data_IF_434370982124
#
_entry.id   IF_434370982124
#
_cell.length_a   1.000
_cell.length_b   1.000
_cell.length_c   1.000
_cell.angle_alpha   90.00
_cell.angle_beta   90.00
_cell.angle_gamma   90.00
#
_symmetry.space_group_name_H-M   'P 1'
#
loop_
_entity.id
_entity.type
_entity.pdbx_description
1 polymer ?
#
# COMPACT_ATOMS: atom_id res chain seq x y z
N UNK A 1 -23.97 10.59 20.83
CA UNK A 1 -23.42 10.94 19.82
C UNK A 1 -23.07 9.20 19.63
N UNK A 2 -23.51 8.48 18.16
CA UNK A 2 -22.66 7.22 18.09
C UNK A 2 -21.96 7.72 17.24
N UNK A 3 -20.54 6.99 18.20
CA UNK A 3 -19.08 7.32 17.44
C UNK A 3 -19.33 6.50 16.48
N UNK A 4 -19.28 6.84 15.16
CA UNK A 4 -18.89 5.99 14.22
C UNK A 4 -17.87 6.05 13.72
N UNK A 5 -17.07 4.37 13.88
CA UNK A 5 -15.76 3.98 13.72
C UNK A 5 -15.35 3.29 12.35
N UNK A 6 -14.42 3.54 11.93
CA UNK A 6 -13.48 2.47 10.31
C UNK A 6 -12.99 1.77 11.20
N UNK A 7 -12.65 1.13 10.87
CA UNK A 7 -11.57 -0.61 10.92
C UNK A 7 -11.27 -0.86 9.61
N UNK A 8 -9.95 -0.71 9.25
CA UNK A 8 -8.81 -1.37 8.20
C UNK A 8 -8.54 -3.09 9.09
N UNK A 9 -8.61 -4.01 8.29
CA UNK A 9 -7.88 -4.94 7.87
C UNK A 9 -6.72 -5.21 7.25
N UNK A 10 -5.68 -5.74 7.29
CA UNK A 10 -4.94 -5.73 5.78
C UNK A 10 -4.75 -7.52 6.05
N UNK A 11 -5.04 -7.70 4.69
CA UNK A 11 -5.14 -9.29 4.88
C UNK A 11 -3.74 -9.90 4.29
N UNK A 12 -3.12 -9.23 3.48
CA UNK A 12 -1.90 -9.43 2.92
C UNK A 12 -1.30 -8.04 2.41
N UNK A 13 0.17 -8.17 2.88
CA UNK A 13 0.79 -7.31 2.36
C UNK A 13 2.54 -7.53 1.57
N UNK A 14 2.99 -7.31 0.53
CA UNK A 14 4.05 -7.91 0.23
C UNK A 14 5.31 -7.42 1.30
N UNK A 15 6.45 -7.81 1.73
CA UNK A 15 7.24 -7.53 2.48
C UNK A 15 7.93 -5.85 2.36
N UNK A 16 8.34 -5.69 0.79
CA UNK A 16 8.94 -4.51 0.15
C UNK A 16 7.63 -3.19 -0.04
N UNK A 17 6.41 -3.65 0.19
CA UNK A 17 5.03 -2.52 0.66
C UNK A 17 4.82 -1.99 2.47
N UNK A 18 5.69 -3.15 3.17
CA UNK A 18 5.41 -2.93 4.19
C UNK A 18 5.18 -1.44 5.28
N UNK A 19 6.64 -0.88 5.12
CA UNK A 19 6.91 0.59 5.30
C UNK A 19 5.96 2.04 4.41
N UNK A 20 5.40 1.00 3.41
CA UNK A 20 4.68 2.44 2.01
C UNK A 20 3.38 2.38 2.88
N UNK A 21 2.84 1.48 3.06
CA UNK A 21 1.18 0.59 3.75
C UNK A 21 1.63 1.58 5.26
N UNK A 22 2.67 1.45 6.04
CA UNK A 22 2.39 1.76 7.33
C UNK A 22 2.65 3.40 7.55
N UNK A 23 3.03 3.78 6.65
CA UNK A 23 3.23 5.65 6.67
C UNK A 23 1.90 6.03 5.82
N UNK A 24 0.99 5.20 5.26
CA UNK A 24 -0.44 5.96 5.22
C UNK A 24 -1.15 5.44 6.34
N UNK A 25 -0.75 4.28 6.96
CA UNK A 25 -1.69 4.21 8.35
C UNK A 25 -1.10 5.39 9.22
N UNK A 26 -0.61 5.94 9.37
CA UNK A 26 0.32 6.59 10.19
C UNK A 26 -0.55 7.99 10.29
N UNK A 27 -0.13 8.58 8.89
CA UNK A 27 -0.67 9.66 8.47
C UNK A 27 -2.15 9.98 8.72
N UNK A 28 -2.86 8.75 8.93
CA UNK A 28 -4.52 9.09 8.64
C UNK A 28 -4.59 8.21 10.17
N UNK A 29 -4.01 8.49 11.18
CA UNK A 29 -3.91 8.15 12.77
C UNK A 29 -4.51 6.65 13.13
N UNK A 30 -4.35 5.54 12.21
CA UNK A 30 -4.37 4.04 12.33
C UNK A 30 -3.36 3.40 13.36
N UNK A 31 -1.68 4.18 13.41
CA UNK A 31 -0.72 3.61 13.98
C UNK A 31 -0.16 4.78 14.69
N UNK A 32 0.25 4.58 15.42
CA UNK A 32 1.64 5.30 16.28
C UNK A 32 3.03 5.11 16.35
N UNK A 33 2.97 3.96 15.32
CA UNK A 33 4.70 4.25 14.72
C UNK A 33 5.62 4.78 15.00
N UNK A 34 6.95 4.56 15.36
CA UNK A 34 8.26 5.58 15.02
C UNK A 34 8.53 5.41 13.50
N UNK A 35 8.00 6.23 12.79
CA UNK A 35 8.83 6.60 11.33
C UNK A 35 10.11 5.72 11.22
N UNK A 36 11.10 6.31 11.74
CA UNK A 36 12.51 5.98 11.88
C UNK A 36 12.84 4.77 11.98
N UNK A 37 12.07 3.41 12.51
CA UNK A 37 12.06 2.51 12.94
C UNK A 37 11.45 1.34 11.82
N UNK A 38 12.02 0.38 12.20
CA UNK A 38 11.78 -0.87 11.05
C UNK A 38 10.01 -1.05 11.46
N UNK A 39 9.48 -1.34 10.18
CA UNK A 39 8.05 -1.41 10.34
C UNK A 39 7.37 -2.72 10.35
N UNK A 40 6.51 -2.99 10.72
CA UNK A 40 5.75 -4.50 11.09
C UNK A 40 4.27 -4.03 10.60
N UNK A 41 3.62 -5.18 10.16
CA UNK A 41 1.96 -4.77 9.92
C UNK A 41 1.38 -6.18 10.59
N UNK A 42 0.50 -6.60 11.35
CA UNK A 42 0.08 -7.09 11.53
C UNK A 42 -0.88 -7.34 11.17
N UNK A 43 -1.02 -8.39 9.98
CA UNK A 43 -1.79 -9.27 8.97
C UNK A 43 -2.89 -9.90 10.02
N UNK A 44 -4.37 -9.27 9.41
CA UNK A 44 -5.59 -10.12 9.75
C UNK A 44 -5.83 -9.35 11.59
N UNK A 45 -5.20 -8.33 11.73
CA UNK A 45 -5.73 -7.14 12.82
C UNK A 45 -6.36 -5.85 12.66
N UNK A 46 -7.19 -5.68 13.30
CA UNK A 46 -7.95 -4.20 13.15
C UNK A 46 -7.23 -3.51 13.54
N UNK A 47 -7.12 -2.59 12.48
CA UNK A 47 -6.61 -1.01 12.84
C UNK A 47 -7.97 -0.23 12.82
N UNK A 48 -8.02 0.41 13.89
CA UNK A 48 -9.54 1.31 14.33
C UNK A 48 -9.45 2.77 14.23
N UNK A 49 -10.05 3.55 14.08
CA UNK A 49 -9.96 5.45 14.05
C UNK A 49 -11.19 5.55 13.94
N UNK A 50 -11.66 6.48 14.91
CA UNK A 50 -13.07 7.34 15.27
C UNK A 50 -12.99 8.98 14.59
N UNK A 51 -11.87 8.82 13.54
CA UNK A 51 -12.14 10.44 13.31
C UNK A 51 -11.69 9.92 11.79
N UNK A 52 -11.85 8.85 10.69
CA UNK A 52 -12.13 8.25 9.44
C UNK A 52 -13.61 8.10 9.34
N UNK A 53 -14.03 9.11 8.32
CA UNK A 53 -15.62 8.92 8.14
C UNK A 53 -16.06 9.34 6.24
N UNK A 54 -16.93 8.20 5.62
CA UNK A 54 -16.87 9.02 4.47
C UNK A 54 -16.06 8.79 3.45
N UNK A 55 -15.45 10.36 3.21
CA UNK A 55 -14.61 10.92 2.33
C UNK A 55 -13.74 10.24 2.78
N UNK A 56 -13.08 10.75 3.84
CA UNK A 56 -11.56 10.23 4.15
C UNK A 56 -11.27 8.33 3.95
N UNK A 57 -12.46 7.81 4.61
CA UNK A 57 -12.21 6.38 3.99
C UNK A 57 -11.84 5.99 2.34
N UNK A 58 -12.58 7.09 1.82
CA UNK A 58 -12.27 6.58 -0.27
C UNK A 58 -11.06 7.07 -0.41
N UNK A 59 -10.22 8.49 0.20
CA UNK A 59 -8.76 8.74 -0.03
C UNK A 59 -8.13 7.69 0.62
N UNK A 60 -8.33 7.08 1.96
CA UNK A 60 -7.74 5.83 2.45
C UNK A 60 -7.11 4.50 1.45
N UNK A 61 -8.76 4.39 1.22
CA UNK A 61 -8.39 2.98 -0.28
C UNK A 61 -7.90 3.36 -1.06
N UNK A 62 -7.78 4.20 -1.40
CA UNK A 62 -7.29 4.96 -3.25
C UNK A 62 -5.76 4.96 -2.56
N UNK A 63 -5.25 5.97 -1.07
CA UNK A 63 -3.71 5.79 -0.93
C UNK A 63 -3.26 4.86 -1.08
N UNK A 64 -3.85 3.57 -0.17
CA UNK A 64 -3.69 1.89 0.06
C UNK A 64 -3.24 1.83 -1.57
N UNK A 65 -4.45 1.66 -2.19
CA UNK A 65 -3.92 0.91 -3.38
C UNK A 65 -2.92 1.18 -4.41
N UNK A 66 -2.76 2.64 -4.34
CA UNK A 66 -1.45 3.41 -4.80
C UNK A 66 -0.43 2.66 -4.33
N UNK A 67 -0.20 2.98 -2.97
CA UNK A 67 1.12 2.66 -2.57
C UNK A 67 1.74 0.97 -2.48
N UNK A 68 0.45 0.19 -2.25
CA UNK A 68 0.51 -1.22 -2.47
C UNK A 68 -0.71 -1.89 -3.36
N UNK A 69 -0.18 -1.34 -4.41
CA UNK A 69 -1.20 -2.48 -5.49
C UNK A 69 -1.53 -3.93 -5.24
N UNK A 70 -0.28 -4.54 -5.06
CA UNK A 70 -0.61 -5.77 -4.92
C UNK A 70 -1.04 -6.63 -3.13
N UNK A 71 -1.76 -5.36 -2.40
CA UNK A 71 -2.02 -5.64 -1.02
C UNK A 71 -3.37 -6.04 -1.33
N UNK A 72 -3.75 -6.80 0.44
CA UNK A 72 -5.35 -7.28 -0.27
C UNK A 72 -5.69 -6.50 1.75
N UNK A 73 -6.78 -5.82 1.70
CA UNK A 73 -7.19 -5.25 2.88
C UNK A 73 -9.00 -4.98 2.84
N UNK A 74 -9.05 -4.76 3.71
CA UNK A 74 -10.62 -4.51 4.09
C UNK A 74 -10.86 -3.34 5.27
N UNK A 75 -11.72 -2.62 4.63
CA UNK A 75 -12.53 -1.20 5.61
C UNK A 75 -13.36 -1.26 5.40
N UNK A 76 -14.06 -1.24 6.80
CA UNK A 76 -15.39 -1.27 7.45
C UNK A 76 -15.85 0.20 7.61
N UNK A 77 -17.04 1.11 7.83
CA UNK A 77 -17.18 1.82 8.74
C UNK A 77 -18.77 1.43 9.08
N UNK A 78 -18.57 1.81 10.05
CA UNK A 78 -20.10 1.23 11.21
C UNK A 78 -21.00 1.68 11.23
N UNK A 79 -22.00 0.90 11.33
CA UNK A 79 -23.48 1.80 10.92
C UNK A 79 -23.76 2.27 11.91
N UNK A 80 -24.78 3.05 12.12
CA UNK A 80 -25.07 4.03 13.36
C UNK A 80 -26.92 3.22 13.34
N UNK A 81 -27.55 4.35 13.95
CA UNK A 81 -28.73 3.88 14.49
C UNK A 81 -29.66 4.71 13.32
N UNK A 82 -28.82 5.88 12.63
CA UNK A 82 -29.79 6.09 11.73
C UNK A 82 -29.44 5.72 9.76
N UNK A 83 -27.90 5.18 10.22
CA UNK A 83 -27.21 4.63 8.39
C UNK A 83 -26.59 3.65 8.49
N UNK A 84 -26.87 2.11 7.64
CA UNK A 84 -26.25 1.72 7.12
C UNK A 84 -24.61 1.80 7.20
N UNK A 85 -24.09 0.59 7.36
CA UNK A 85 -22.05 0.74 7.03
C UNK A 85 -21.85 0.21 6.03
N UNK A 86 -20.78 0.57 5.58
CA UNK A 86 -20.10 0.31 4.69
C UNK A 86 -19.12 -1.03 4.66
N UNK A 87 -18.81 -2.17 3.88
CA UNK A 87 -17.69 -2.15 3.68
C UNK A 87 -17.25 -2.63 2.52
N UNK A 88 -15.84 -2.42 1.76
CA UNK A 88 -14.75 -2.38 1.07
C UNK A 88 -13.40 -3.35 1.25
N UNK A 89 -13.59 -4.17 0.24
CA UNK A 89 -13.14 -5.15 0.22
C UNK A 89 -12.12 -5.35 -1.30
N UNK A 90 -10.62 -5.13 -0.96
CA UNK A 90 -10.04 -5.00 -2.17
C UNK A 90 -9.30 -6.41 -1.85
N UNK A 91 -9.31 -6.96 -3.23
CA UNK A 91 -8.08 -7.98 -3.69
C UNK A 91 -7.92 -8.11 -5.06
N UNK A 92 -6.36 -7.66 -5.27
CA UNK A 92 -5.71 -7.02 -6.31
C UNK A 92 -6.17 -8.02 -7.34
N UNK A 93 -6.62 -9.43 -7.58
CA UNK A 93 -6.90 -9.83 -9.02
C UNK A 93 -8.49 -10.01 -8.90
N UNK A 94 -9.54 -9.81 -8.02
CA UNK A 94 -10.97 -9.44 -8.17
C UNK A 94 -10.84 -7.94 -8.49
N UNK A 95 -10.22 -7.03 -7.51
CA UNK A 95 -10.77 -5.63 -7.72
C UNK A 95 -11.06 -5.25 -6.41
N UNK A 96 -12.03 -4.15 -6.54
CA UNK A 96 -12.46 -3.75 -5.27
C UNK A 96 -14.18 -4.57 -5.30
N UNK A 97 -14.95 -4.51 -4.28
CA UNK A 97 -16.06 -4.98 -3.47
C UNK A 97 -16.63 -3.94 -2.61
N UNK A 98 -18.09 -3.16 -3.11
CA UNK A 98 -18.66 -2.32 -2.18
C UNK A 98 -19.75 -2.90 -1.72
N UNK A 99 -20.33 -2.83 -0.40
CA UNK A 99 -21.91 -2.86 0.21
C UNK A 99 -22.14 -2.31 1.02
N UNK A 100 -23.08 -2.17 1.29
CA UNK A 100 -23.66 -1.49 3.09
C UNK A 100 -23.31 -2.81 3.58
N UNK A 101 -23.61 -2.14 5.23
CA UNK A 101 -23.58 -3.02 5.72
C UNK A 101 -24.87 -3.22 7.31
N UNK A 102 -25.12 -4.10 7.48
CA UNK A 102 -25.63 -3.90 8.81
C UNK A 102 -25.01 -3.73 10.44
N UNK A 103 -24.96 -3.64 11.34
CA UNK A 103 -24.50 -3.49 13.01
C UNK A 103 -23.38 -4.77 13.12
N UNK A 104 -23.39 -5.69 12.03
CA UNK A 104 -22.68 -6.72 12.67
C UNK A 104 -21.58 -6.44 11.19
N UNK A 105 -21.40 -5.82 10.56
CA UNK A 105 -20.56 -5.73 9.23
C UNK A 105 -20.93 -6.86 8.20
N UNK A 106 -21.85 -7.44 8.59
CA UNK A 106 -22.28 -8.21 6.93
C UNK A 106 -22.86 -7.46 6.20
N UNK A 107 -22.42 -7.69 4.75
CA UNK A 107 -23.35 -7.10 4.07
C UNK A 107 -24.23 -7.72 3.62
N UNK A 108 -25.57 -6.50 3.58
CA UNK A 108 -26.66 -6.13 3.51
C UNK A 108 -27.64 -5.99 1.91
N UNK A 109 -28.21 -6.53 1.12
CA UNK A 109 -28.85 -6.57 -0.14
C UNK A 109 -30.30 -5.96 -0.03
N UNK A 110 -31.09 -5.24 -0.20
CA UNK A 110 -32.56 -5.13 -0.54
C UNK A 110 -32.93 -6.14 -1.81
N UNK A 111 -34.64 -6.60 -1.38
CA UNK A 111 -34.81 -7.67 -1.97
C UNK A 111 -34.51 -7.40 -3.41
N UNK A 112 -35.23 -6.11 -3.95
CA UNK A 112 -35.09 -6.09 -5.49
C UNK A 112 -33.63 -5.95 -6.16
N UNK A 113 -32.67 -5.88 -5.36
CA UNK A 113 -30.99 -6.44 -5.55
C UNK A 113 -31.14 -7.73 -5.67
N UNK A 114 -31.29 -9.01 -5.04
CA UNK A 114 -31.73 -10.04 -4.60
C UNK A 114 -32.40 -10.56 -5.54
N UNK A 115 -33.34 -9.88 -6.15
CA UNK A 115 -34.28 -9.91 -7.28
C UNK A 115 -34.22 -10.23 -8.48
N UNK A 116 -32.97 -9.23 -8.97
CA UNK A 116 -31.53 -9.01 -10.38
C UNK A 116 -30.63 -9.57 -10.11
N UNK A 117 -29.94 -10.12 -8.84
CA UNK A 117 -28.94 -10.75 -8.96
C UNK A 117 -29.34 -12.40 -9.20
N UNK A 118 -30.68 -13.08 -9.02
CA UNK A 118 -31.45 -14.46 -9.21
C UNK A 118 -31.92 -14.29 -11.30
N UNK A 119 -31.51 -13.19 -11.66
CA UNK A 119 -31.27 -13.12 -12.89
C UNK A 119 -30.05 -13.36 -13.22
N UNK A 120 -28.85 -13.27 -13.12
CA UNK A 120 -27.67 -13.31 -13.08
C UNK A 120 -26.97 -14.61 -13.47
N UNK A 121 -25.86 -15.33 -14.21
CA UNK A 121 -25.10 -16.48 -13.94
C UNK A 121 -24.37 -16.39 -12.84
N UNK A 122 -24.71 -17.73 -12.41
CA UNK A 122 -23.96 -18.38 -11.02
C UNK A 122 -22.75 -17.37 -10.44
N UNK A 123 -21.74 -17.27 -11.46
CA UNK A 123 -20.41 -16.59 -10.97
C UNK A 123 -20.70 -15.13 -11.30
N UNK A 124 -21.49 -14.44 -11.90
CA UNK A 124 -21.95 -13.26 -11.87
C UNK A 124 -23.00 -12.59 -10.25
N UNK A 125 -23.62 -13.52 -10.20
CA UNK A 125 -24.14 -13.53 -9.21
C UNK A 125 -23.64 -14.14 -7.91
N UNK A 126 -22.60 -14.56 -7.48
CA UNK A 126 -21.95 -15.20 -6.74
C UNK A 126 -20.75 -13.37 -6.74
N UNK A 127 -20.37 -13.00 -7.79
CA UNK A 127 -19.29 -11.74 -7.72
C UNK A 127 -20.48 -10.56 -6.93
N UNK A 128 -21.01 -10.60 -7.15
CA UNK A 128 -21.82 -9.47 -6.90
C UNK A 128 -22.54 -9.55 -5.35
N UNK A 129 -22.65 -10.93 -5.05
CA UNK A 129 -22.55 -10.95 -3.68
C UNK A 129 -21.15 -11.05 -2.73
N UNK A 130 -20.02 -10.67 -3.45
CA UNK A 130 -19.15 -10.76 -2.46
C UNK A 130 -18.01 -12.15 -2.54
N UNK A 131 -18.87 -12.64 -2.97
CA UNK A 131 -18.51 -14.23 -2.39
C UNK A 131 -16.73 -14.78 -3.09
N UNK A 132 -16.59 -14.13 -3.79
CA UNK A 132 -15.22 -14.82 -4.63
C UNK A 132 -13.92 -13.70 -3.24
N UNK A 133 -14.59 -12.45 -2.79
CA UNK A 133 -13.42 -11.96 -2.30
C UNK A 133 -13.21 -12.16 -0.33
N UNK A 134 -14.78 -12.62 -0.45
CA UNK A 134 -14.47 -13.40 1.21
C UNK A 134 -13.82 -14.64 1.09
N UNK A 135 -14.11 -15.46 0.45
CA UNK A 135 -13.30 -17.06 0.10
C UNK A 135 -11.82 -16.66 -0.49
N UNK A 136 -11.42 -15.53 -1.17
CA UNK A 136 -9.91 -15.42 -1.35
C UNK A 136 -9.14 -14.33 0.06
N UNK A 137 -9.84 -13.62 0.97
CA UNK A 137 -9.76 -13.15 2.26
C UNK A 137 -9.19 -14.65 3.56
N UNK A 138 -10.56 -15.12 3.47
CA UNK A 138 -10.55 -16.16 3.97
C UNK A 138 -9.02 -17.41 4.25
N UNK A 139 -8.34 -17.72 3.20
CA UNK A 139 -6.96 -18.34 2.76
C UNK A 139 -5.93 -17.32 2.75
N UNK A 140 -6.32 -16.00 3.28
CA UNK A 140 -4.68 -15.53 3.04
C UNK A 140 -4.09 -15.18 4.45
N UNK A 141 -2.90 -15.57 4.65
CA UNK A 141 -2.02 -15.53 5.77
C UNK A 141 -2.50 -14.74 7.07
N UNK A 142 -2.13 -14.82 8.61
CA UNK A 142 -2.44 -14.02 9.57
C UNK A 142 -0.70 -14.04 10.03
N UNK A 143 -1.03 -12.75 11.20
CA UNK A 143 0.37 -12.24 11.74
C UNK A 143 1.08 -11.46 10.90
N UNK A 144 2.66 -11.15 11.97
CA UNK A 144 3.69 -10.54 11.55
C UNK A 144 4.22 -10.60 10.32
N UNK A 145 4.00 -9.26 9.77
CA UNK A 145 4.76 -8.91 8.61
C UNK A 145 5.93 -8.08 8.57
N UNK A 146 6.91 -8.47 8.63
CA UNK A 146 8.24 -7.15 8.29
C UNK A 146 8.61 -6.65 7.35
N UNK A 147 9.19 -5.65 7.54
CA UNK A 147 9.80 -4.91 6.36
C UNK A 147 11.08 -5.45 6.86
N UNK A 148 11.98 -5.96 4.96
CA UNK A 148 12.83 -6.28 4.87
C UNK A 148 14.30 -5.66 4.82
N UNK A 149 15.51 -6.09 5.42
CA UNK A 149 16.60 -5.14 5.84
C UNK A 149 16.72 -4.18 4.05
N UNK A 150 16.77 -3.31 4.17
CA UNK A 150 16.74 -2.21 2.98
C UNK A 150 18.10 -2.47 2.69
N UNK A 151 18.77 -2.16 0.90
CA UNK A 151 19.72 -1.90 0.66
C UNK A 151 19.92 -0.27 0.50
N UNK A 152 21.06 0.40 0.72
CA UNK A 152 22.00 1.62 0.88
C UNK A 152 22.02 1.83 -0.76
N UNK A 153 21.75 3.38 -1.32
CA UNK A 153 21.82 3.37 -2.91
C UNK A 153 23.00 4.96 -2.84
N UNK A 154 23.71 4.89 -4.26
CA UNK A 154 24.34 6.31 -4.47
C UNK A 154 23.69 6.65 -5.63
N UNK A 155 23.30 7.45 -6.02
CA UNK A 155 23.08 8.05 -6.90
C UNK A 155 23.97 9.12 -7.50
N UNK A 156 24.29 9.39 -8.85
CA UNK A 156 24.69 10.87 -9.32
C UNK A 156 24.31 10.68 -10.48
N UNK A 157 23.34 12.27 -10.41
CA UNK A 157 22.52 12.48 -11.46
C UNK A 157 23.33 13.39 -12.92
N UNK A 158 24.15 13.73 -12.55
CA UNK A 158 25.52 14.12 -13.39
C UNK A 158 25.84 12.99 -14.59
N UNK A 159 26.29 11.91 -13.99
CA UNK A 159 26.26 10.99 -15.27
C UNK A 159 25.31 9.44 -15.14
N UNK A 160 24.07 9.94 -14.69
CA UNK A 160 22.68 8.76 -14.24
C UNK A 160 23.26 7.74 -13.65
N UNK A 161 23.89 7.52 -12.99
CA UNK A 161 24.57 6.17 -12.25
C UNK A 161 23.64 5.82 -11.05
N UNK A 162 23.46 4.87 -11.06
CA UNK A 162 22.72 4.26 -9.40
C UNK A 162 23.30 3.31 -9.04
N UNK A 163 24.06 3.00 -8.15
CA UNK A 163 24.71 2.35 -7.78
C UNK A 163 23.73 1.75 -6.41
N UNK A 164 23.47 0.16 -6.38
CA UNK A 164 22.87 -0.26 -4.82
C UNK A 164 23.83 -1.08 -4.41
N UNK A 165 24.50 -0.85 -3.21
CA UNK A 165 25.07 -0.99 -2.24
C UNK A 165 24.96 -2.53 -1.52
N UNK A 166 26.18 -3.22 -1.87
CA UNK A 166 26.10 -4.87 -1.21
C UNK A 166 24.93 -5.80 -1.76
N UNK A 167 24.00 -5.20 -2.65
CA UNK A 167 23.23 -6.15 -3.42
C UNK A 167 23.42 -7.23 -4.25
N UNK A 168 23.99 -7.62 -4.97
CA UNK A 168 24.46 -8.19 -5.60
C UNK A 168 24.86 -9.12 -5.03
N UNK A 169 25.32 -10.87 -5.93
CA UNK A 169 26.07 -11.62 -5.74
C UNK A 169 26.92 -11.81 -4.58
N UNK A 170 27.43 -12.49 -3.57
CA UNK A 170 28.35 -12.21 -2.54
C UNK A 170 28.46 -10.87 -1.99
N UNK A 171 27.63 -10.05 -2.21
CA UNK A 171 27.56 -8.88 -1.47
C UNK A 171 28.37 -8.17 -2.09
N UNK A 172 28.37 -8.08 -3.63
CA UNK A 172 28.69 -7.21 -4.49
C UNK A 172 27.92 -6.14 -4.72
N UNK A 173 28.71 -4.81 -5.37
CA UNK A 173 27.31 -4.11 -5.24
C UNK A 173 26.91 -3.89 -7.04
N UNK A 174 25.94 -3.90 -7.42
CA UNK A 174 25.02 -3.76 -8.20
C UNK A 174 24.61 -2.41 -9.06
N UNK A 175 25.47 -2.02 -9.82
CA UNK A 175 25.90 -0.63 -11.28
C UNK A 175 24.22 -0.75 -11.99
N UNK A 176 23.66 0.24 -11.83
CA UNK A 176 22.46 0.36 -12.77
C UNK A 176 22.76 1.76 -13.24
N UNK A 177 23.03 1.51 -14.71
CA UNK A 177 22.93 2.39 -15.60
C UNK A 177 21.52 3.05 -15.95
N UNK A 178 20.96 4.06 -14.98
CA UNK A 178 20.01 4.56 -15.11
C UNK A 178 20.41 5.83 -16.95
N UNK A 179 19.68 5.90 -17.85
CA UNK A 179 20.09 6.41 -18.75
C UNK A 179 19.23 8.04 -18.73
N UNK A 180 19.60 8.54 -18.17
CA UNK A 180 18.92 9.80 -16.84
C UNK A 180 19.67 10.89 -16.36
N UNK A 181 19.63 12.03 -17.67
CA UNK A 181 20.05 12.82 -16.73
C UNK A 181 19.38 13.78 -15.92
N UNK A 182 19.57 13.84 -14.64
CA UNK A 182 18.47 14.84 -13.52
C UNK A 182 19.22 15.96 -13.46
N UNK A 183 18.33 17.09 -13.31
CA UNK A 183 18.53 18.68 -13.38
C UNK A 183 18.72 19.16 -12.07
N UNK A 184 20.00 19.67 -11.58
CA UNK A 184 19.99 19.50 -9.82
C UNK A 184 19.58 21.36 -10.14
N UNK A 185 18.92 22.05 -9.25
CA UNK A 185 18.79 23.77 -9.43
C UNK A 185 20.20 24.01 -8.80
N UNK A 186 20.31 25.32 -8.86
CA UNK A 186 21.31 26.28 -7.85
C UNK A 186 21.30 26.09 -6.18
N UNK A 187 20.39 25.42 -5.52
CA UNK A 187 19.60 25.45 -4.39
C UNK A 187 19.82 23.90 -4.12
N UNK A 188 20.79 23.00 -4.76
CA UNK A 188 20.67 21.69 -4.90
C UNK A 188 19.52 20.63 -4.63
N UNK A 189 18.43 21.09 -5.17
CA UNK A 189 17.10 20.25 -4.90
C UNK A 189 16.96 19.77 -6.31
N UNK A 190 16.68 18.17 -6.41
CA UNK A 190 16.49 17.50 -6.99
C UNK A 190 15.15 18.10 -7.90
N UNK A 191 15.16 18.66 -9.74
CA UNK A 191 13.51 18.26 -9.98
C UNK A 191 12.79 17.55 -9.88
N UNK A 192 13.59 16.05 -10.39
CA UNK A 192 13.06 14.79 -10.51
C UNK A 192 13.77 13.26 -10.40
N UNK A 193 12.88 12.87 -9.63
CA UNK A 193 13.76 11.38 -9.43
C UNK A 193 13.08 9.94 -10.29
N UNK A 194 11.97 10.60 -10.74
CA UNK A 194 11.11 9.52 -11.56
C UNK A 194 11.64 8.56 -12.30
N UNK A 195 12.98 8.92 -13.34
CA UNK A 195 13.89 8.19 -13.83
C UNK A 195 14.62 7.90 -13.05
N UNK A 196 15.21 7.96 -11.94
CA UNK A 196 16.47 7.08 -11.70
C UNK A 196 15.29 6.06 -10.69
N UNK A 197 14.11 5.84 -10.06
CA UNK A 197 12.90 5.32 -9.78
C UNK A 197 12.71 3.91 -10.69
N UNK A 198 12.13 4.68 -11.79
CA UNK A 198 11.81 3.21 -12.85
C UNK A 198 13.02 3.00 -13.39
N UNK A 199 14.65 2.80 -13.57
CA UNK A 199 15.43 2.09 -13.57
C UNK A 199 16.05 1.31 -12.58
N UNK A 200 15.50 1.92 -11.49
CA UNK A 200 15.66 0.95 -10.16
C UNK A 200 14.23 -0.26 -10.58
N UNK A 201 13.33 0.43 -10.36
CA UNK A 201 12.30 -0.97 -10.85
C UNK A 201 12.48 -1.83 -12.08
N UNK A 202 12.84 -1.11 -12.95
CA UNK A 202 13.47 -2.15 -14.21
C UNK A 202 14.66 -3.24 -13.80
N UNK A 203 15.55 -3.10 -12.78
CA UNK A 203 16.24 -3.61 -11.79
C UNK A 203 15.88 -4.42 -11.27
N UNK A 204 14.59 -4.09 -10.35
CA UNK A 204 14.22 -5.21 -9.62
C UNK A 204 14.16 -4.75 -7.88
N UNK A 205 14.17 -3.06 -8.22
CA UNK A 205 14.57 -2.34 -6.58
C UNK A 205 13.36 -1.79 -6.83
N UNK A 206 12.88 -1.28 -5.60
CA UNK A 206 11.39 -0.58 -5.19
C UNK A 206 12.69 0.21 -4.09
N UNK A 207 12.36 1.61 -4.06
CA UNK A 207 12.54 2.95 -3.47
C UNK A 207 11.42 2.85 -1.67
N UNK A 208 12.34 2.77 -0.57
CA UNK A 208 11.77 2.80 0.53
C UNK A 208 11.42 3.95 1.04
N UNK A 209 12.51 4.92 1.02
CA UNK A 209 12.71 6.20 1.48
C UNK A 209 12.42 7.30 0.10
N UNK A 210 12.32 8.83 0.60
CA UNK A 210 12.83 9.84 -0.09
C UNK A 210 14.35 9.55 -0.84
N UNK A 211 14.73 10.27 -1.67
CA UNK A 211 16.46 10.83 -1.56
C UNK A 211 16.58 12.08 -1.56
N UNK A 212 18.04 11.43 -0.41
CA UNK A 212 18.50 12.94 0.25
C UNK A 212 20.00 12.73 -0.28
N UNK A 213 20.30 13.95 -0.25
CA UNK A 213 21.89 14.72 -0.39
C UNK A 213 23.05 13.85 0.41
N UNK A 214 23.71 12.93 -0.55
CA UNK A 214 25.02 12.61 0.77
C UNK A 214 25.93 13.11 0.79
N UNK A 215 26.14 14.25 0.34
CA UNK A 215 27.30 15.60 0.19
C UNK A 215 26.90 17.00 0.12
N UNK A 216 27.57 17.86 0.77
CA UNK A 216 27.16 18.95 1.19
C UNK A 216 27.10 20.07 -0.59
N UNK A 217 27.73 19.42 -1.52
CA UNK A 217 27.89 19.90 -2.72
C UNK A 217 26.56 19.64 -3.49
N UNK A 218 25.66 18.59 -3.16
CA UNK A 218 24.39 17.84 -3.70
C UNK A 218 24.80 17.59 -5.03
N UNK A 219 25.84 16.66 -5.05
CA UNK A 219 26.24 16.21 -6.55
C UNK A 219 25.57 14.47 -6.40
N UNK A 220 26.04 13.80 -4.95
CA UNK A 220 25.21 12.56 -4.51
C UNK A 220 24.33 12.45 -3.98
N UNK A 221 23.19 11.88 -4.04
CA UNK A 221 22.09 11.20 -3.87
C UNK A 221 22.05 9.88 -2.91
N UNK A 222 21.30 9.87 -2.28
CA UNK A 222 20.99 8.13 -1.38
C UNK A 222 19.66 8.34 -1.49
N UNK A 223 19.53 6.89 -1.62
CA UNK A 223 18.27 6.35 0.01
C UNK A 223 18.10 4.72 0.05
N UNK A 224 17.31 4.20 0.93
CA UNK A 224 16.86 2.70 1.18
C UNK A 224 16.16 2.40 -0.18
N UNK A 225 16.28 1.21 -0.71
CA UNK A 225 15.71 0.61 -1.76
C UNK A 225 15.31 -0.90 -1.29
N UNK A 226 14.32 -1.68 -1.65
CA UNK A 226 14.07 -3.50 -1.66
C UNK A 226 13.99 -3.88 -2.81
N UNK A 227 14.67 -4.95 -2.23
CA UNK A 227 14.85 -6.18 -3.65
C UNK A 227 13.19 -6.48 -3.48
N UNK A 228 12.84 -6.31 -5.04
CA UNK A 228 11.38 -6.90 -5.51
C UNK A 228 11.73 -8.51 -6.11
N UNK A 229 10.62 -9.05 -5.84
CA UNK A 229 10.80 -10.52 -6.62
C UNK A 229 10.44 -10.45 -8.12
N UNK A 230 11.23 -10.63 -8.61
CA UNK A 230 10.83 -10.42 -10.25
C UNK A 230 9.86 -11.92 -10.60
#
# INVERSE_FOLDING_TARGET
MSDTNTTLIVHSCPPYRVRAVAAVLRARGLTDDDPDSRQTLHLGEAYMSSDLVGRDVAVLIDDLTQVAPEAAFTVYEDATDEWLGTVDRVVPPLGRFTAATDHDGNAVFTVDEILEFDQLEPGERQARLGIPWVNAIATMPEGAMAEPVPHETEWTPADGRVIVLAAGQDGADVLIEATCLATVDDHGNLETAATADAALAGAGFLRANPWEPLNQTCRKWGTAVYRTPR
#
